data_IF_782379825266
#
_entry.id   IF_782379825266
#
_cell.length_a   1.000
_cell.length_b   1.000
_cell.length_c   1.000
_cell.angle_alpha   90.00
_cell.angle_beta   90.00
_cell.angle_gamma   90.00
#
_symmetry.space_group_name_H-M   'P 1'
#
loop_
_entity.id
_entity.type
_entity.pdbx_description
1 polymer ?
#
# COMPACT_ATOMS: atom_id res chain seq x y z
N UNK A 1 -5.39 -10.44 33.81
CA UNK A 1 -4.80 -10.19 32.73
C UNK A 1 -4.38 -9.17 31.83
N UNK A 2 -4.73 -7.97 32.52
CA UNK A 2 -4.47 -6.58 32.09
C UNK A 2 -3.64 -6.28 32.61
N UNK A 3 -2.77 -6.82 33.97
CA UNK A 3 -2.29 -6.05 35.16
C UNK A 3 -0.62 -6.56 34.34
N UNK A 4 -0.38 -7.58 33.65
CA UNK A 4 0.87 -7.99 33.15
C UNK A 4 1.75 -7.34 32.00
N UNK A 5 0.26 -7.34 30.90
CA UNK A 5 0.71 -6.25 30.30
C UNK A 5 1.26 -4.51 30.55
N UNK A 6 0.54 -4.21 30.86
CA UNK A 6 0.85 -2.78 31.57
C UNK A 6 2.68 -2.87 32.60
N UNK A 7 2.85 -3.95 33.01
CA UNK A 7 4.02 -4.07 33.39
C UNK A 7 5.00 -4.47 32.77
N UNK A 8 4.53 -5.43 31.73
CA UNK A 8 5.71 -5.86 30.86
C UNK A 8 6.12 -4.56 29.70
N UNK A 9 4.89 -3.34 29.28
CA UNK A 9 5.58 -2.22 28.83
C UNK A 9 6.01 -1.48 30.01
N UNK A 10 5.87 -1.14 30.74
CA UNK A 10 6.88 -0.26 32.06
C UNK A 10 8.05 -0.93 32.38
N UNK A 11 8.39 -2.25 32.35
CA UNK A 11 9.75 -2.52 32.41
C UNK A 11 10.60 -2.55 31.23
N UNK A 12 9.72 -2.25 30.23
CA UNK A 12 10.58 -2.28 28.56
C UNK A 12 10.48 -0.66 28.61
N UNK A 13 9.99 0.32 29.27
CA UNK A 13 10.04 1.29 28.89
C UNK A 13 11.43 2.14 30.18
N UNK A 14 11.19 1.52 31.69
CA UNK A 14 12.50 1.56 32.23
C UNK A 14 13.86 1.06 31.74
N UNK A 15 13.69 0.14 31.37
CA UNK A 15 15.07 -0.72 30.41
C UNK A 15 15.75 0.26 29.49
N UNK A 16 14.84 0.54 28.53
CA UNK A 16 15.42 1.74 27.51
C UNK A 16 15.72 2.95 27.72
N UNK A 17 15.29 3.89 29.06
CA UNK A 17 15.96 4.97 29.75
C UNK A 17 17.56 5.13 30.18
N UNK A 18 18.24 3.41 30.89
CA UNK A 18 18.96 3.23 30.77
C UNK A 18 20.20 2.39 29.87
N UNK A 19 19.68 3.01 28.68
CA UNK A 19 21.08 2.91 27.39
C UNK A 19 21.42 4.16 27.30
N UNK A 20 23.21 3.62 26.67
CA UNK A 20 23.48 4.92 25.94
C UNK A 20 22.86 5.15 24.47
N UNK A 21 22.61 6.62 24.13
CA UNK A 21 22.72 6.49 22.37
C UNK A 21 23.14 5.40 21.70
N UNK A 22 24.62 5.02 21.53
CA UNK A 22 25.08 4.11 20.92
C UNK A 22 24.64 2.81 21.45
N UNK A 23 24.19 2.32 22.61
CA UNK A 23 23.76 0.88 23.02
C UNK A 23 21.95 1.12 22.27
N UNK A 24 21.81 1.63 22.58
CA UNK A 24 20.16 1.94 21.82
C UNK A 24 20.21 2.05 20.18
N UNK A 25 21.52 2.85 19.55
CA UNK A 25 21.58 2.22 18.07
C UNK A 25 21.86 1.17 17.78
N UNK A 26 23.04 0.48 18.16
CA UNK A 26 23.59 -0.56 18.40
C UNK A 26 22.47 -1.97 18.29
N UNK A 27 21.51 -1.72 19.46
CA UNK A 27 20.28 -2.37 19.31
C UNK A 27 19.08 -2.18 18.21
N UNK A 28 19.03 -1.19 17.98
CA UNK A 28 18.04 -0.44 16.59
C UNK A 28 18.22 -1.92 15.36
N UNK A 29 19.78 -1.53 15.21
CA UNK A 29 20.38 -2.37 14.13
C UNK A 29 20.34 -3.40 13.95
N UNK A 30 20.65 -4.24 15.38
CA UNK A 30 20.20 -5.71 15.26
C UNK A 30 18.58 -6.03 15.38
N UNK A 31 17.91 -5.07 15.88
CA UNK A 31 16.13 -6.00 15.78
C UNK A 31 15.97 -5.80 14.13
N UNK A 32 16.92 -4.68 13.43
CA UNK A 32 16.50 -4.25 12.05
C UNK A 32 16.60 -5.55 11.45
N UNK A 33 18.09 -5.84 11.56
CA UNK A 33 18.12 -7.39 11.18
C UNK A 33 18.00 -8.55 11.23
N UNK A 34 17.68 -8.75 12.54
CA UNK A 34 16.54 -9.51 13.05
C UNK A 34 14.70 -9.02 12.67
N UNK A 35 14.63 -8.20 11.96
CA UNK A 35 13.76 -8.12 10.92
C UNK A 35 12.20 -7.61 12.01
N UNK A 36 12.66 -7.09 12.87
CA UNK A 36 11.59 -6.60 14.40
C UNK A 36 11.47 -5.57 14.21
N UNK A 37 10.69 -5.07 13.42
CA UNK A 37 10.30 -3.44 13.12
C UNK A 37 9.89 -2.61 14.30
N UNK A 38 9.30 -3.29 15.48
CA UNK A 38 8.89 -2.49 16.51
C UNK A 38 9.79 -2.66 17.38
N UNK A 39 10.75 -3.22 17.58
CA UNK A 39 12.19 -3.59 18.41
C UNK A 39 13.27 -2.20 17.88
N UNK A 40 13.22 -2.27 16.13
CA UNK A 40 13.69 -1.25 15.41
C UNK A 40 13.37 0.64 15.86
N UNK A 41 11.73 0.50 15.81
CA UNK A 41 11.07 1.85 16.19
C UNK A 41 11.58 2.28 17.31
N UNK A 42 11.39 1.77 18.20
CA UNK A 42 11.32 1.30 19.82
C UNK A 42 12.86 2.63 20.47
N UNK A 43 14.14 1.52 19.86
CA UNK A 43 15.52 1.66 19.47
C UNK A 43 16.09 2.58 19.70
N UNK A 44 15.46 2.84 17.96
CA UNK A 44 15.79 4.46 17.08
C UNK A 44 15.07 5.65 17.87
N UNK A 45 14.06 5.08 18.29
CA UNK A 45 13.21 6.26 19.16
C UNK A 45 14.21 6.92 19.84
N UNK A 46 14.52 5.86 21.11
CA UNK A 46 16.07 6.27 22.07
C UNK A 46 17.04 7.00 21.69
N UNK A 47 17.82 6.15 20.57
CA UNK A 47 19.14 7.06 20.22
C UNK A 47 18.78 7.82 19.82
N UNK A 48 17.39 8.56 18.84
CA UNK A 48 17.14 9.97 18.75
C UNK A 48 16.89 10.88 19.55
N UNK A 49 16.02 10.81 20.46
CA UNK A 49 16.44 11.58 22.18
C UNK A 49 17.57 11.55 22.45
N UNK A 50 18.21 10.69 22.67
CA UNK A 50 19.99 10.82 22.78
C UNK A 50 20.79 12.00 22.03
N UNK A 51 20.47 12.05 21.01
CA UNK A 51 21.08 12.71 19.22
C UNK A 51 20.18 13.51 18.89
N UNK A 52 18.95 14.37 19.14
CA UNK A 52 18.28 14.40 18.41
C UNK A 52 18.41 15.33 16.89
N UNK A 53 19.58 15.72 16.86
CA UNK A 53 19.82 16.45 15.25
C UNK A 53 20.59 15.88 14.42
N UNK A 54 20.77 14.22 14.94
CA UNK A 54 21.68 13.72 13.94
C UNK A 54 20.63 12.78 12.90
N UNK A 55 21.19 13.48 11.91
CA UNK A 55 20.02 13.11 10.23
C UNK A 55 20.20 11.64 10.17
N UNK A 56 21.39 11.06 10.06
CA UNK A 56 21.65 9.50 10.22
C UNK A 56 19.82 8.73 11.20
N UNK A 57 20.13 9.04 12.61
CA UNK A 57 19.34 8.76 13.43
C UNK A 57 18.11 9.05 13.08
N UNK A 58 17.42 10.21 12.80
CA UNK A 58 16.46 10.39 12.45
C UNK A 58 15.72 9.85 10.75
N UNK A 59 16.34 9.79 9.94
CA UNK A 59 16.58 8.85 9.08
C UNK A 59 16.12 7.57 8.92
N UNK A 60 16.60 6.97 10.32
CA UNK A 60 16.85 5.22 10.17
C UNK A 60 15.13 5.48 11.21
N UNK A 61 15.66 6.14 12.12
CA UNK A 61 14.17 6.41 12.94
C UNK A 61 12.43 6.39 11.80
N UNK A 62 12.91 7.60 11.01
CA UNK A 62 11.36 7.34 10.41
C UNK A 62 11.05 6.20 9.35
N UNK A 63 11.98 5.78 8.66
CA UNK A 63 11.48 4.62 7.90
C UNK A 63 10.96 3.53 8.91
N UNK A 64 11.65 2.86 10.25
CA UNK A 64 11.61 1.54 11.43
C UNK A 64 9.73 2.04 11.61
N UNK A 65 9.61 3.46 12.12
CA UNK A 65 8.53 4.01 12.70
C UNK A 65 7.54 3.50 11.54
N UNK A 66 7.66 4.14 10.19
CA UNK A 66 6.94 4.06 8.83
C UNK A 66 6.96 2.16 8.69
N UNK A 67 7.82 1.60 8.60
CA UNK A 67 8.08 -0.18 8.80
C UNK A 67 6.63 -0.64 10.29
N UNK A 68 7.22 -0.15 11.12
CA UNK A 68 6.00 -0.68 12.46
C UNK A 68 4.65 -0.19 12.23
N UNK A 69 4.13 0.47 11.32
CA UNK A 69 2.72 1.04 10.99
C UNK A 69 2.71 2.15 11.81
N UNK A 70 3.37 2.97 12.59
CA UNK A 70 3.04 4.37 12.80
C UNK A 70 3.08 5.60 12.27
N UNK A 71 1.81 5.38 11.05
CA UNK A 71 2.14 6.30 10.20
C UNK A 71 2.36 7.76 10.61
N UNK A 72 1.24 7.92 11.32
CA UNK A 72 0.69 9.37 12.15
C UNK A 72 2.03 10.26 12.34
N UNK A 73 3.32 9.08 13.05
CA UNK A 73 4.57 9.20 13.78
C UNK A 73 5.23 9.65 12.47
N UNK A 74 5.26 8.91 12.00
CA UNK A 74 6.10 8.67 10.59
C UNK A 74 5.92 9.86 9.71
N UNK A 75 4.88 10.37 9.67
CA UNK A 75 4.67 12.13 9.11
C UNK A 75 5.20 13.31 9.46
N UNK A 76 5.39 13.00 10.95
CA UNK A 76 6.05 14.33 11.70
C UNK A 76 7.39 14.04 11.39
N UNK A 77 8.43 12.99 11.56
CA UNK A 77 9.01 12.63 11.37
C UNK A 77 9.80 12.92 9.78
N UNK A 78 8.80 12.22 8.44
CA UNK A 78 8.63 12.60 7.36
C UNK A 78 9.19 14.85 6.94
N UNK A 79 8.44 15.41 7.74
CA UNK A 79 8.58 16.99 7.57
C UNK A 79 9.67 16.76 8.14
N UNK A 80 10.40 16.56 9.32
CA UNK A 80 11.84 16.94 9.70
C UNK A 80 12.74 16.46 8.85
N UNK A 81 12.78 14.98 8.30
CA UNK A 81 13.37 14.69 7.38
C UNK A 81 13.58 15.61 6.12
N UNK A 82 12.25 16.52 5.74
CA UNK A 82 12.80 16.99 4.77
C UNK A 82 13.05 18.68 4.72
N UNK A 83 13.59 19.01 5.84
CA UNK A 83 14.18 20.12 6.38
C UNK A 83 15.67 19.62 6.44
N UNK A 84 16.42 18.49 6.11
CA UNK A 84 17.28 18.20 5.86
C UNK A 84 17.86 17.72 4.71
N UNK A 85 17.09 16.70 3.94
CA UNK A 85 17.12 16.57 2.47
C UNK A 85 15.00 16.57 1.72
N UNK A 86 15.20 17.45 0.89
CA UNK A 86 14.20 18.04 0.52
C UNK A 86 13.60 17.39 -0.52
N UNK A 87 14.57 16.23 -0.75
CA UNK A 87 14.79 15.78 -2.00
C UNK A 87 14.22 13.48 -1.65
N UNK A 88 14.02 14.00 0.03
CA UNK A 88 13.24 12.08 0.07
C UNK A 88 12.17 12.20 -0.45
N UNK A 89 12.24 10.79 -1.31
CA UNK A 89 11.37 10.17 -2.09
C UNK A 89 10.44 10.10 -0.96
N UNK A 90 10.71 9.04 -0.19
CA UNK A 90 9.70 8.22 0.95
C UNK A 90 8.92 9.64 1.93
N UNK A 91 9.67 10.56 2.44
CA UNK A 91 8.97 11.37 2.87
C UNK A 91 8.08 12.24 2.39
N UNK A 92 8.50 12.75 1.26
CA UNK A 92 7.16 13.15 -0.12
C UNK A 92 6.42 11.98 -0.32
N UNK A 93 6.18 10.91 -0.55
CA UNK A 93 5.55 10.28 -0.34
C UNK A 93 4.18 9.59 0.17
N UNK A 94 5.08 9.67 1.89
CA UNK A 94 4.22 9.72 2.52
C UNK A 94 3.71 11.13 3.31
N UNK A 95 3.78 12.07 2.61
CA UNK A 95 3.14 13.45 2.77
C UNK A 95 2.51 13.53 2.08
N UNK A 96 2.31 12.90 0.48
CA UNK A 96 1.27 13.15 -0.40
C UNK A 96 0.36 11.85 -0.13
N UNK A 97 0.60 11.06 0.77
CA UNK A 97 -0.37 9.95 0.81
C UNK A 97 -1.09 10.10 2.36
N UNK A 98 -0.32 10.70 3.09
CA UNK A 98 -1.15 12.32 3.90
C UNK A 98 -2.14 12.94 3.43
N UNK A 99 -1.65 13.62 2.46
CA UNK A 99 -2.95 14.86 1.82
C UNK A 99 -4.08 14.09 1.37
N UNK A 100 -4.06 12.89 0.47
CA UNK A 100 -4.92 11.88 -0.31
C UNK A 100 -5.69 11.27 1.28
N UNK A 101 -5.73 10.98 2.02
CA UNK A 101 -6.41 11.27 3.43
C UNK A 101 -7.18 11.66 3.79
N UNK A 102 -6.77 13.04 3.58
CA UNK A 102 -6.79 14.35 4.18
C UNK A 102 -7.75 15.35 3.14
N UNK A 103 -8.04 14.34 1.30
CA UNK A 103 -8.63 14.40 0.34
C UNK A 103 -8.02 16.25 0.12
N UNK A 104 -6.95 16.54 0.25
CA UNK A 104 -5.93 17.64 0.28
C UNK A 104 -5.62 17.37 -0.92
N UNK A 105 -5.95 16.75 -2.56
CA UNK A 105 -5.25 16.63 -3.52
C UNK A 105 -4.66 17.34 -4.14
N UNK A 106 -4.51 18.65 -4.90
CA UNK A 106 -3.64 20.00 -5.29
C UNK A 106 -2.08 19.61 -4.42
N UNK A 107 -2.31 19.24 -2.69
CA UNK A 107 -1.61 19.07 -1.90
C UNK A 107 -0.58 17.86 -2.59
N UNK A 108 -1.59 17.15 -2.32
CA UNK A 108 -0.84 15.68 -2.63
C UNK A 108 -0.12 15.42 -3.89
N UNK A 109 -0.45 15.85 -4.88
CA UNK A 109 0.02 15.71 -6.24
C UNK A 109 1.27 16.69 -6.43
N UNK A 110 1.44 17.74 -5.83
CA UNK A 110 2.49 18.42 -5.09
C UNK A 110 3.98 17.61 -4.69
N UNK A 111 3.41 17.46 -3.26
CA UNK A 111 4.53 16.43 -3.03
C UNK A 111 4.74 15.03 -3.62
N UNK A 112 3.76 14.30 -4.18
CA UNK A 112 4.08 13.23 -5.16
C UNK A 112 4.66 13.64 -6.30
N UNK A 113 4.84 14.51 -7.24
CA UNK A 113 5.56 15.22 -8.00
C UNK A 113 7.33 15.22 -7.60
N UNK A 114 7.19 15.36 -6.38
CA UNK A 114 8.95 15.52 -5.98
C UNK A 114 9.02 14.36 -5.15
N UNK A 115 8.74 13.33 -5.20
CA UNK A 115 8.81 11.86 -4.60
C UNK A 115 9.57 10.71 -5.90
N UNK A 116 9.31 11.42 -7.17
CA UNK A 116 9.73 10.92 -8.35
C UNK A 116 10.83 10.43 -8.24
N UNK A 117 11.98 9.61 -8.33
CA UNK A 117 13.59 9.59 -8.21
C UNK A 117 13.74 8.09 -8.11
N UNK A 118 12.96 7.00 -9.22
CA UNK A 118 13.74 5.88 -9.38
C UNK A 118 12.18 5.21 -9.72
N UNK A 119 12.52 3.96 -10.65
CA UNK A 119 11.37 3.33 -10.93
C UNK A 119 10.46 2.84 -10.29
N UNK A 120 9.99 2.47 -8.67
CA UNK A 120 8.87 2.05 -8.14
C UNK A 120 8.72 3.25 -7.87
N UNK A 121 9.14 3.88 -7.33
CA UNK A 121 8.76 5.39 -6.25
C UNK A 121 8.17 6.36 -7.86
N UNK A 122 8.46 6.31 -9.13
CA UNK A 122 7.67 6.96 -10.55
C UNK A 122 6.65 6.45 -10.43
N UNK A 123 6.15 4.73 -10.39
CA UNK A 123 4.97 4.42 -10.57
C UNK A 123 3.97 4.38 -9.30
N UNK A 124 4.53 4.37 -8.61
CA UNK A 124 3.78 4.74 -7.20
C UNK A 124 3.32 6.28 -7.22
N UNK A 125 4.05 7.23 -7.00
CA UNK A 125 3.54 8.96 -7.42
C UNK A 125 2.91 8.82 -8.28
N UNK A 126 3.13 8.74 -9.66
CA UNK A 126 2.00 8.56 -10.95
C UNK A 126 0.79 7.97 -10.69
N UNK A 127 0.75 7.06 -9.91
CA UNK A 127 -0.46 6.12 -10.06
C UNK A 127 -1.29 6.89 -9.02
N UNK A 128 -0.56 7.52 -7.75
CA UNK A 128 -1.26 7.97 -6.65
C UNK A 128 -1.79 9.59 -7.03
N UNK A 129 -0.68 10.38 -8.04
CA UNK A 129 -1.52 11.15 -8.48
C UNK A 129 -2.59 11.17 -9.35
N UNK A 130 -2.61 10.17 -10.25
CA UNK A 130 -3.86 10.22 -11.07
C UNK A 130 -4.88 9.54 -10.00
N UNK A 131 -4.91 8.62 -9.41
CA UNK A 131 -5.89 8.48 -8.27
C UNK A 131 -6.65 9.87 -7.95
N UNK A 132 -5.91 11.08 -7.50
CA UNK A 132 -6.33 12.03 -6.71
C UNK A 132 -7.21 12.84 -7.93
N UNK A 133 -7.19 12.62 -9.03
CA UNK A 133 -8.05 12.94 -10.37
C UNK A 133 -9.13 11.96 -10.99
N UNK A 134 -9.30 11.53 -10.17
CA UNK A 134 -10.48 10.19 -10.52
C UNK A 134 -11.94 10.66 -10.55
N UNK A 135 -12.43 11.91 -11.16
CA UNK A 135 -13.47 12.52 -10.91
C UNK A 135 -13.97 12.78 -13.11
N UNK A 136 -15.23 12.82 -13.22
CA UNK A 136 -16.21 12.78 -14.68
C UNK A 136 -14.41 13.96 -15.68
N UNK A 137 -14.17 15.01 -14.69
CA UNK A 137 -13.62 15.99 -15.72
C UNK A 137 -11.99 16.09 -15.82
N UNK A 138 -11.49 15.26 -14.56
CA UNK A 138 -10.03 15.41 -14.96
C UNK A 138 -9.44 13.79 -15.14
N UNK A 139 -10.52 12.64 -15.03
CA UNK A 139 -10.01 11.34 -15.66
C UNK A 139 -9.20 11.02 -16.74
N UNK A 140 -9.64 11.95 -17.88
CA UNK A 140 -8.48 11.67 -19.11
C UNK A 140 -7.04 12.36 -18.69
N UNK A 141 -6.96 13.60 -17.55
CA UNK A 141 -5.72 13.91 -17.65
C UNK A 141 -4.88 12.72 -16.97
N UNK A 142 -5.43 11.98 -15.97
CA UNK A 142 -5.31 11.13 -15.40
C UNK A 142 -4.67 10.22 -15.99
N UNK A 143 -5.57 9.63 -16.95
CA UNK A 143 -5.04 7.95 -18.01
C UNK A 143 -3.70 8.88 -18.53
N UNK A 144 -3.08 9.98 -19.71
CA UNK A 144 -2.77 10.61 -19.98
C UNK A 144 -1.44 10.68 -19.21
N UNK A 145 -1.42 10.91 -18.13
CA UNK A 145 -0.45 10.71 -16.93
C UNK A 145 0.72 9.36 -16.83
N UNK A 146 -0.47 8.57 -16.31
CA UNK A 146 -0.41 6.94 -16.52
C UNK A 146 0.61 6.70 -17.77
N UNK A 147 -0.11 6.94 -19.23
CA UNK A 147 0.28 6.65 -20.35
C UNK A 147 1.51 7.27 -20.15
N UNK A 148 1.70 8.09 -20.20
CA UNK A 148 2.91 8.98 -20.17
C UNK A 148 4.34 8.93 -19.28
N UNK A 149 3.90 7.85 -18.42
CA UNK A 149 4.75 6.98 -17.66
C UNK A 149 6.09 5.88 -18.70
N UNK A 150 7.19 6.16 -18.51
CA UNK A 150 8.33 5.15 -19.04
C UNK A 150 8.55 4.13 -18.08
N UNK A 151 8.85 3.14 -18.49
CA UNK A 151 9.43 1.90 -17.14
C UNK A 151 9.63 0.70 -17.80
N UNK A 152 10.00 -0.02 -16.86
CA UNK A 152 10.14 -1.24 -17.06
C UNK A 152 8.69 -1.77 -17.63
N UNK A 153 8.87 -3.42 -18.48
CA UNK A 153 7.58 -4.02 -18.82
C UNK A 153 6.89 -4.58 -17.81
N UNK A 154 7.31 -4.93 -16.60
CA UNK A 154 6.22 -4.98 -15.14
C UNK A 154 4.87 -3.83 -15.02
N UNK A 155 5.78 -2.42 -15.51
CA UNK A 155 4.36 -1.26 -14.97
C UNK A 155 2.93 -1.52 -16.23
N UNK A 156 3.27 -2.23 -17.26
CA UNK A 156 1.88 -2.20 -17.87
C UNK A 156 0.66 -3.15 -17.11
N UNK A 157 0.64 -4.03 -16.31
CA UNK A 157 -0.31 -4.11 -15.75
C UNK A 157 -1.11 -3.23 -14.55
N UNK A 158 -0.17 -2.41 -13.58
CA UNK A 158 -0.37 -1.39 -12.90
C UNK A 158 -0.97 -0.65 -14.24
N UNK A 159 -0.09 0.33 -15.27
CA UNK A 159 -0.70 1.10 -15.62
C UNK A 159 -2.09 0.72 -16.02
N UNK A 160 -2.59 -0.27 -16.67
CA UNK A 160 -4.04 -0.51 -17.66
C UNK A 160 -4.76 -0.50 -16.41
N UNK A 161 -4.37 -1.41 -15.47
CA UNK A 161 -5.64 -1.42 -14.57
C UNK A 161 -6.33 -0.51 -13.46
N UNK A 162 -5.08 0.38 -12.89
CA UNK A 162 -5.28 1.35 -12.76
C UNK A 162 -5.86 2.86 -13.34
N UNK A 163 -6.07 2.72 -14.60
CA UNK A 163 -6.76 3.26 -15.47
C UNK A 163 -7.69 3.41 -15.83
N UNK A 164 -8.23 1.75 -15.98
CA UNK A 164 -9.55 1.06 -15.83
C UNK A 164 -10.30 1.31 -14.83
N UNK A 165 -9.72 1.16 -13.58
CA UNK A 165 -10.61 1.38 -12.40
C UNK A 165 -10.60 3.10 -12.04
N UNK A 166 -9.82 4.14 -12.84
CA UNK A 166 -10.18 5.75 -12.46
C UNK A 166 -10.94 6.00 -13.21
N UNK A 167 -11.41 5.21 -14.59
CA UNK A 167 -12.00 5.41 -15.72
C UNK A 167 -13.59 4.99 -15.67
N UNK A 168 -13.33 3.96 -14.34
CA UNK A 168 -14.65 3.21 -13.92
C UNK A 168 -15.33 4.17 -13.50
N UNK A 169 -14.56 4.44 -12.03
CA UNK A 169 -14.93 5.30 -11.18
C UNK A 169 -15.43 6.92 -11.50
N UNK A 170 -14.82 7.24 -12.51
CA UNK A 170 -15.54 8.47 -13.10
C UNK A 170 -16.63 8.55 -14.21
N UNK A 171 -16.64 6.91 -14.48
CA UNK A 171 -18.28 6.76 -15.16
C UNK A 171 -17.84 7.06 -16.99
N UNK A 172 -16.43 7.03 -17.61
CA UNK A 172 -16.26 6.57 -18.72
C UNK A 172 -16.16 5.35 -19.20
N UNK A 173 -17.22 4.74 -19.02
CA UNK A 173 -17.09 3.13 -19.17
C UNK A 173 -16.65 2.34 -20.67
N UNK A 174 -16.88 3.10 -21.47
CA UNK A 174 -16.30 2.91 -23.14
C UNK A 174 -14.53 2.52 -23.14
N UNK A 175 -14.56 3.99 -22.26
CA UNK A 175 -12.85 3.68 -22.26
C UNK A 175 -12.34 2.68 -21.33
N UNK A 176 -12.95 3.01 -20.07
CA UNK A 176 -12.59 1.70 -19.10
C UNK A 176 -13.15 0.27 -19.31
N UNK A 177 -13.54 -0.17 -20.40
CA UNK A 177 -14.26 -1.50 -21.06
C UNK A 177 -12.55 -1.48 -21.49
N UNK A 178 -12.14 -0.81 -22.65
CA UNK A 178 -10.52 -1.18 -23.39
C UNK A 178 -9.55 -1.48 -22.56
N UNK A 179 -9.06 -0.46 -21.29
CA UNK A 179 -8.41 -0.24 -20.39
C UNK A 179 -9.04 -1.93 -19.43
N UNK A 180 -9.63 -2.40 -19.07
CA UNK A 180 -9.75 -3.18 -18.50
C UNK A 180 -9.27 -4.94 -19.59
N UNK A 181 -9.71 -5.13 -20.85
CA UNK A 181 -9.32 -5.76 -21.58
C UNK A 181 -8.14 -5.92 -21.88
N UNK A 182 -7.46 -4.94 -21.67
CA UNK A 182 -6.02 -4.47 -22.31
C UNK A 182 -5.15 -5.46 -20.66
N UNK A 183 -5.62 -4.87 -19.84
CA UNK A 183 -5.26 -5.55 -18.40
C UNK A 183 -5.24 -6.98 -18.20
N UNK A 184 -6.23 -7.58 -18.34
CA UNK A 184 -6.74 -8.83 -18.15
C UNK A 184 -6.05 -9.50 -19.49
N UNK A 185 -5.86 -9.18 -20.70
CA UNK A 185 -4.36 -9.63 -21.53
C UNK A 185 -3.23 -9.90 -21.42
N UNK A 186 -2.94 -8.57 -20.35
CA UNK A 186 -1.35 -9.13 -19.72
C UNK A 186 -1.55 -9.59 -18.73
N UNK A 187 -2.22 -9.88 -18.20
CA UNK A 187 -2.06 -11.26 -17.15
C UNK A 187 -3.78 -11.73 -16.46
N UNK A 188 -4.26 -12.83 -17.20
CA UNK A 188 -5.71 -13.33 -16.55
C UNK A 188 -5.42 -14.29 -15.56
N UNK A 189 -4.37 -14.08 -14.97
CA UNK A 189 -4.09 -14.74 -13.81
C UNK A 189 -3.79 -14.02 -12.67
N UNK A 190 -4.29 -12.51 -13.17
CA UNK A 190 -3.57 -11.48 -11.64
C UNK A 190 -5.00 -11.12 -10.98
N UNK A 191 -5.35 -12.38 -9.85
CA UNK A 191 -6.31 -11.78 -8.85
C UNK A 191 -7.49 -10.74 -8.83
N UNK A 192 -6.42 -9.04 -8.60
CA UNK A 192 -7.25 -8.13 -8.94
C UNK A 192 -7.46 -7.69 -10.48
N UNK A 193 -7.19 -7.68 -11.35
CA UNK A 193 -7.20 -7.67 -12.71
C UNK A 193 -8.82 -8.89 -13.14
N UNK A 194 -8.53 -9.76 -12.57
CA UNK A 194 -9.73 -10.81 -12.89
C UNK A 194 -11.09 -9.96 -11.95
N UNK A 195 -11.05 -9.86 -10.64
CA UNK A 195 -12.21 -9.39 -9.77
C UNK A 195 -12.59 -7.92 -10.45
N UNK A 196 -11.38 -6.94 -10.52
CA UNK A 196 -11.95 -5.29 -11.56
C UNK A 196 -12.70 -5.74 -12.65
N UNK A 197 -12.03 -6.39 -13.42
CA UNK A 197 -12.80 -7.06 -14.98
C UNK A 197 -14.18 -7.72 -14.86
N UNK A 198 -14.69 -8.72 -13.99
CA UNK A 198 -15.31 -9.18 -13.67
C UNK A 198 -16.49 -8.69 -12.92
N UNK A 199 -16.82 -7.60 -12.32
CA UNK A 199 -16.98 -6.79 -11.88
C UNK A 199 -17.63 -5.62 -12.49
N UNK A 200 -17.01 -4.96 -13.55
CA UNK A 200 -16.84 -3.92 -14.27
C UNK A 200 -18.15 -4.81 -15.39
N UNK A 201 -17.84 -6.08 -15.85
CA UNK A 201 -18.65 -6.82 -17.03
C UNK A 201 -19.79 -7.12 -16.06
N UNK A 202 -19.95 -7.56 -15.27
CA UNK A 202 -21.35 -7.81 -14.32
C UNK A 202 -21.88 -6.12 -14.26
N UNK A 203 -21.86 -5.05 -13.78
CA UNK A 203 -22.48 -3.79 -13.84
C UNK A 203 -22.79 -3.30 -15.25
N UNK A 204 -21.64 -3.83 -16.57
CA UNK A 204 -22.54 -3.27 -17.54
C UNK A 204 -23.58 -3.87 -18.03
N UNK A 205 -24.11 -5.77 -17.40
CA UNK A 205 -24.84 -6.47 -17.62
C UNK A 205 -24.60 -7.80 -18.12
N UNK A 206 -22.83 -7.52 -18.47
CA UNK A 206 -22.45 -9.24 -19.21
C UNK A 206 -21.93 -9.77 -18.26
N UNK A 207 -23.02 -10.60 -17.63
CA UNK A 207 -22.59 -11.71 -16.46
C UNK A 207 -22.00 -13.08 -17.29
N UNK A 208 -22.23 -12.82 -18.44
CA UNK A 208 -21.75 -14.18 -19.55
C UNK A 208 -20.21 -14.07 -19.25
N UNK A 209 -19.90 -12.84 -19.95
CA UNK A 209 -18.41 -12.78 -19.91
C UNK A 209 -17.97 -12.79 -18.73
N UNK A 210 -18.59 -11.90 -17.66
CA UNK A 210 -17.83 -11.93 -16.30
C UNK A 210 -17.51 -13.15 -15.63
N UNK A 211 -18.18 -14.43 -15.83
CA UNK A 211 -18.64 -15.90 -15.41
C UNK A 211 -17.37 -16.94 -16.12
N UNK A 212 -17.37 -16.59 -17.93
CA UNK A 212 -16.36 -16.64 -18.59
C UNK A 212 -14.71 -16.33 -17.75
N UNK A 213 -14.58 -14.83 -17.35
CA UNK A 213 -13.05 -14.57 -16.92
C UNK A 213 -13.22 -15.08 -15.50
N UNK A 214 -13.83 -15.38 -14.78
CA UNK A 214 -13.93 -15.98 -13.33
C UNK A 214 -13.45 -17.71 -13.60
N UNK A 215 -14.21 -17.95 -14.49
CA UNK A 215 -14.31 -19.67 -15.05
C UNK A 215 -12.88 -19.92 -15.67
N UNK A 216 -11.96 -19.39 -16.33
CA UNK A 216 -10.49 -18.74 -17.01
C UNK A 216 -8.99 -18.65 -15.51
N UNK A 217 -10.20 -18.17 -15.05
CA UNK A 217 -8.89 -18.13 -13.33
C UNK A 217 -8.92 -19.28 -12.52
N UNK A 218 -10.17 -19.70 -12.79
CA UNK A 218 -10.13 -20.96 -11.71
C UNK A 218 -9.45 -21.75 -12.69
N UNK A 219 -9.50 -22.17 -13.21
CA UNK A 219 -8.79 -23.28 -14.60
C UNK A 219 -7.43 -23.28 -13.84
N UNK A 220 -6.58 -21.57 -14.08
CA UNK A 220 -5.17 -21.43 -13.15
C UNK A 220 -5.03 -21.75 -11.67
N UNK A 221 -5.69 -21.42 -11.16
CA UNK A 221 -5.80 -21.60 -9.51
C UNK A 221 -7.20 -21.49 -9.00
N UNK A 222 -7.48 -22.99 -8.93
CA UNK A 222 -8.68 -23.72 -8.52
C UNK A 222 -9.51 -23.04 -6.70
N UNK A 223 -10.74 -22.90 -6.52
CA UNK A 223 -11.17 -22.90 -5.52
C UNK A 223 -10.83 -21.58 -5.01
N UNK A 224 -10.20 -20.26 -5.51
CA UNK A 224 -9.94 -18.99 -4.39
C UNK A 224 -10.96 -18.71 -4.36
N UNK A 225 -11.51 -18.78 -2.70
CA UNK A 225 -12.55 -17.64 -2.23
C UNK A 225 -13.43 -16.16 -2.85
N UNK A 226 -12.32 -15.60 -3.17
CA UNK A 226 -13.27 -14.23 -3.72
C UNK A 226 -13.89 -14.54 -4.59
N UNK A 227 -13.19 -15.38 -5.82
CA UNK A 227 -13.74 -16.03 -7.25
C UNK A 227 -14.99 -16.78 -7.01
N UNK A 228 -15.06 -17.71 -6.06
CA UNK A 228 -16.32 -18.52 -5.47
C UNK A 228 -17.18 -17.81 -5.26
N UNK A 229 -17.16 -17.02 -4.38
CA UNK A 229 -18.01 -15.76 -3.94
C UNK A 229 -18.24 -14.90 -4.92
N UNK A 230 -17.78 -14.19 -5.73
CA UNK A 230 -18.21 -13.49 -7.18
C UNK A 230 -19.16 -14.29 -8.04
N UNK A 231 -18.60 -15.55 -8.38
CA UNK A 231 -19.18 -16.39 -9.49
C UNK A 231 -20.34 -17.12 -8.66
N UNK A 232 -20.68 -16.96 -7.86
CA UNK A 232 -22.14 -17.42 -6.91
C UNK A 232 -23.27 -16.25 -6.90
N UNK A 233 -22.48 -15.02 -6.18
CA UNK A 233 -23.19 -13.69 -6.68
C UNK A 233 -24.13 -13.81 -8.01
N UNK A 234 -23.18 -14.20 -8.89
CA UNK A 234 -23.67 -13.38 -10.57
C UNK A 234 -24.46 -14.76 -10.70
N UNK A 235 -24.50 -15.87 -10.28
CA UNK A 235 -24.96 -17.12 -10.52
C UNK A 235 -26.91 -17.32 -9.73
N UNK A 236 -26.64 -16.30 -8.94
CA UNK A 236 -27.88 -15.86 -7.99
C UNK A 236 -28.49 -14.51 -8.35
N UNK A 237 -27.96 -14.19 -9.78
CA UNK A 237 -28.46 -13.03 -10.73
C UNK A 237 -27.88 -11.34 -9.62
N UNK A 238 -27.14 -11.32 -9.09
CA UNK A 238 -26.65 -10.63 -8.15
C UNK A 238 -25.83 -9.32 -9.34
N UNK A 239 -25.70 -8.10 -9.29
CA UNK A 239 -24.68 -7.54 -9.86
C UNK A 239 -23.49 -7.41 -8.92
N UNK A 240 -21.70 -7.28 -9.57
CA UNK A 240 -21.06 -7.14 -8.53
C UNK A 240 -21.03 -5.42 -8.28
N UNK A 241 -20.09 -5.51 -6.78
CA UNK A 241 -19.77 -4.04 -6.13
C UNK A 241 -18.85 -3.80 -7.10
N UNK A 242 -18.57 -2.25 -7.17
CA UNK A 242 -17.86 -1.88 -7.38
C UNK A 242 -16.14 -1.60 -7.19
N UNK A 243 -15.12 -2.31 -7.66
CA UNK A 243 -14.14 -2.90 -7.13
C UNK A 243 -13.19 -1.92 -6.01
N UNK A 244 -13.37 -0.54 -6.54
CA UNK A 244 -12.68 0.86 -5.85
C UNK A 244 -13.97 2.25 -6.35
N UNK A 245 -14.24 2.60 -5.07
CA UNK A 245 -15.37 3.62 -5.13
C UNK A 245 -14.73 5.36 -4.85
N UNK A 246 -13.74 5.52 -4.71
CA UNK A 246 -13.27 6.70 -4.37
C UNK A 246 -11.70 6.51 -4.25
N UNK A 247 -10.89 8.08 -4.56
CA UNK A 247 -9.50 8.21 -4.88
C UNK A 247 -8.67 7.72 -3.85
N UNK A 248 -9.66 7.71 -2.47
CA UNK A 248 -8.72 6.94 -1.33
C UNK A 248 -8.36 5.58 -1.28
N UNK A 249 -9.53 4.72 -1.48
CA UNK A 249 -9.50 3.73 -1.75
C UNK A 249 -8.58 3.33 -3.07
N UNK A 250 -8.82 4.11 -4.16
CA UNK A 250 -8.05 3.93 -5.32
C UNK A 250 -6.12 3.67 -5.46
N UNK A 251 -5.95 4.95 -3.87
CA UNK A 251 -4.52 5.23 -3.48
C UNK A 251 -4.16 4.05 -2.98
N UNK A 252 -5.13 3.46 -1.99
CA UNK A 252 -4.47 2.03 -1.02
C UNK A 252 -4.61 0.99 -1.55
N UNK A 253 -4.97 0.99 -3.33
CA UNK A 253 -5.03 -0.44 -4.01
C UNK A 253 -3.47 -0.43 -4.13
N UNK A 254 -3.28 1.08 -5.57
CA UNK A 254 -1.83 1.15 -5.72
C UNK A 254 -0.98 0.79 -4.78
N UNK A 255 -0.94 1.39 -3.53
CA UNK A 255 0.11 0.96 -2.39
C UNK A 255 0.38 -0.47 -1.91
N UNK A 256 -1.11 -1.30 -1.90
CA UNK A 256 -1.11 -2.50 -1.64
C UNK A 256 -0.41 -3.66 -2.98
N UNK A 257 -0.74 -3.09 -3.93
CA UNK A 257 -0.45 -3.86 -5.12
C UNK A 257 1.26 -3.63 -5.49
N UNK A 258 1.84 -2.67 -5.01
CA UNK A 258 2.96 -2.43 -5.34
C UNK A 258 4.13 -3.22 -4.00
N UNK A 259 3.10 -3.23 -2.55
CA UNK A 259 3.91 -3.43 -1.58
C UNK A 259 3.78 -5.34 -1.36
N UNK A 260 2.84 -5.49 -2.08
CA UNK A 260 2.92 -7.14 -2.23
C UNK A 260 3.90 -7.30 -3.71
N UNK A 261 3.62 -6.86 -4.52
CA UNK A 261 4.79 -7.64 -5.54
C UNK A 261 6.21 -7.59 -4.86
N UNK A 262 6.72 -5.66 -4.40
CA UNK A 262 7.71 -5.76 -3.22
C UNK A 262 8.18 -6.82 -2.33
N UNK A 263 7.62 -7.23 -1.75
CA UNK A 263 7.99 -8.22 -0.95
C UNK A 263 7.96 -9.46 -1.38
N UNK A 264 7.55 -10.06 -2.36
CA UNK A 264 7.72 -11.42 -2.96
C UNK A 264 9.56 -11.54 -3.73
N UNK A 265 9.58 -10.43 -4.04
CA UNK A 265 10.77 -9.89 -4.82
C UNK A 265 12.60 -9.33 -3.92
N UNK A 266 12.14 -9.52 -2.24
CA UNK A 266 13.81 -9.27 -2.26
C UNK A 266 13.71 -7.39 -1.48
N UNK A 267 12.09 -7.01 -1.66
CA UNK A 267 12.17 -5.73 -1.09
C UNK A 267 11.36 -5.46 -0.11
N UNK A 268 11.46 -6.10 0.65
CA UNK A 268 10.67 -6.33 2.14
C UNK A 268 10.36 -5.54 3.05
N UNK A 269 11.63 -4.72 3.15
CA UNK A 269 11.32 -3.32 3.92
C UNK A 269 10.46 -2.16 3.24
N UNK A 270 10.71 -1.94 1.83
CA UNK A 270 10.09 -1.21 1.19
C UNK A 270 8.21 -1.77 0.99
N UNK A 271 8.60 -2.99 0.70
CA UNK A 271 7.35 -3.88 0.71
C UNK A 271 6.44 -3.60 1.88
N UNK A 272 6.56 -3.42 3.08
CA UNK A 272 5.75 -3.65 4.67
C UNK A 272 5.50 -1.91 4.68
N UNK A 273 6.61 -1.05 4.33
CA UNK A 273 6.13 0.35 4.15
C UNK A 273 5.26 0.85 3.40
N UNK A 274 4.81 0.34 2.50
CA UNK A 274 3.31 0.34 1.10
C UNK A 274 2.50 -0.10 1.30
N UNK A 275 2.39 -1.60 2.25
CA UNK A 275 1.35 -1.98 2.82
C UNK A 275 0.79 -1.61 4.28
N UNK A 276 1.85 -0.93 5.02
CA UNK A 276 1.79 0.05 5.92
C UNK A 276 0.74 1.34 4.96
N UNK A 277 1.18 1.78 4.51
CA UNK A 277 0.71 3.24 3.90
C UNK A 277 -0.86 2.92 3.02
N UNK A 278 -0.85 1.69 2.77
CA UNK A 278 -1.72 1.17 2.19
C UNK A 278 -3.23 1.14 3.43
N UNK A 279 -3.00 0.69 4.21
CA UNK A 279 -3.67 0.37 5.48
C UNK A 279 -3.93 1.35 6.13
N UNK A 280 -3.05 2.72 6.07
CA UNK A 280 -3.35 3.77 6.43
C UNK A 280 -4.10 4.63 5.86
N UNK A 281 -4.20 4.49 4.63
CA UNK A 281 -5.61 4.95 3.57
C UNK A 281 -6.62 3.57 3.93
N UNK A 282 -6.83 2.60 3.95
CA UNK A 282 -7.94 1.99 4.16
C UNK A 282 -7.79 0.50 5.16
N UNK A 283 -7.89 1.09 6.49
CA UNK A 283 -7.63 0.57 7.62
C UNK A 283 -8.45 -1.46 7.40
N UNK A 284 -9.24 -1.39 7.19
CA UNK A 284 -9.61 -2.98 6.29
C UNK A 284 -9.68 -3.16 5.27
N UNK A 285 -8.83 -2.89 4.41
CA UNK A 285 -8.42 -3.54 3.25
C UNK A 285 -7.96 -4.89 3.58
N UNK A 286 -9.02 -5.86 2.76
CA UNK A 286 -8.66 -7.24 3.31
C UNK A 286 -7.31 -8.10 2.62
N UNK A 287 -6.71 -7.37 1.44
CA UNK A 287 -5.71 -8.11 0.64
C UNK A 287 -4.03 -7.45 1.22
N UNK A 288 -4.56 -6.20 1.83
CA UNK A 288 -3.36 -5.74 2.26
C UNK A 288 -2.42 -6.07 3.17
N UNK A 289 -4.01 -6.70 4.41
CA UNK A 289 -3.76 -7.48 5.60
C UNK A 289 -3.43 -8.45 5.36
N UNK A 290 -3.64 -9.62 4.67
CA UNK A 290 -3.51 -10.66 4.11
C UNK A 290 -2.17 -10.54 3.67
N UNK A 291 -1.61 -10.01 2.72
CA UNK A 291 -0.19 -9.28 2.35
C UNK A 291 0.92 -9.18 2.85
N UNK A 292 0.80 -8.14 4.05
CA UNK A 292 1.06 -8.13 5.69
C UNK A 292 1.14 -9.20 6.32
N UNK A 293 0.31 -10.47 6.29
CA UNK A 293 0.25 -11.20 7.42
C UNK A 293 1.22 -12.65 6.43
N UNK A 294 0.95 -12.30 5.41
CA UNK A 294 2.62 -13.37 4.44
C UNK A 294 3.84 -12.59 4.18
N UNK A 295 3.75 -11.78 4.44
CA UNK A 295 4.99 -10.99 4.50
C UNK A 295 5.62 -10.98 5.50
N UNK A 296 4.76 -10.97 6.95
CA UNK A 296 5.20 -11.30 8.54
C UNK A 296 5.66 -12.77 8.37
N UNK A 297 5.29 -13.84 7.89
CA UNK A 297 5.31 -14.89 8.19
C UNK A 297 6.79 -15.59 6.83
N UNK A 298 7.04 -14.68 5.80
CA UNK A 298 8.28 -14.25 5.38
C UNK A 298 9.27 -14.24 5.89
N UNK A 299 9.50 -13.30 6.86
CA UNK A 299 10.29 -12.94 7.82
C UNK A 299 10.49 -13.80 9.09
N UNK A 300 9.63 -14.79 8.93
CA UNK A 300 9.89 -15.51 10.20
C UNK A 300 9.22 -14.62 11.43
N UNK A 301 8.16 -14.07 11.45
CA UNK A 301 7.84 -13.28 12.49
C UNK A 301 6.29 -13.83 12.72
N UNK A 302 5.75 -14.41 13.06
CA UNK A 302 4.37 -15.24 12.86
C UNK A 302 4.00 -14.45 13.62
N UNK A 303 4.44 -14.10 14.95
CA UNK A 303 3.64 -13.62 16.61
C UNK A 303 2.83 -11.74 15.74
N UNK A 304 3.82 -11.05 14.55
CA UNK A 304 3.08 -9.96 13.82
C UNK A 304 1.67 -10.38 12.66
N UNK A 305 2.38 -11.30 12.17
CA UNK A 305 0.99 -11.66 11.14
C UNK A 305 -0.61 -11.80 11.95
N UNK A 306 -0.89 -11.85 13.28
CA UNK A 306 -1.93 -12.33 13.84
C UNK A 306 -2.20 -10.65 14.59
N UNK A 307 -1.67 -9.67 14.62
CA UNK A 307 -1.84 -8.65 15.05
C UNK A 307 -2.47 -7.77 14.21
N UNK A 308 -2.55 -7.44 12.92
CA UNK A 308 -3.65 -6.37 12.17
C UNK A 308 -5.05 -7.24 12.16
N UNK A 309 -5.02 -8.70 12.54
CA UNK A 309 -6.79 -9.07 12.50
C UNK A 309 -7.20 -8.76 13.84
N UNK A 310 -6.53 -8.29 15.22
CA UNK A 310 -7.25 -8.13 16.74
C UNK A 310 -7.49 -6.48 16.90
N UNK A 311 -6.96 -5.96 15.90
CA UNK A 311 -7.15 -4.38 16.01
C UNK A 311 -8.60 -3.80 15.26
N UNK A 312 -8.55 -4.54 14.44
CA UNK A 312 -9.82 -4.33 13.52
C UNK A 312 -11.31 -4.28 14.18
N UNK A 313 -11.14 -4.64 15.61
CA UNK A 313 -12.74 -4.80 15.91
C UNK A 313 -12.84 -3.58 16.69
#
# INVERSE_FOLDING_TARGET
MLSTRAQAQAQSRDSLSRTSPSGSYLAARHAGGQRDAAAAASYYRAALRGDPRNNELLGRTFLAVLANGEVDEGVKLAERVLQVDKNDRIARLVLGVRAIKQKQYPAARRELAQSIRGPITDLAATLLSAWTMANPTEAKQATDSIDKLAGADWYAIFKELHAALILDVAGQKKEAAKRFERSYKLDPTALRVVQSYGSFLSRQGNNADALKVFAAFEDALPRHPLIVEATNELNAGKKLPLMVDTPQAGAAEVLYGLGAALGRRGGEDLGLIYLQLSLYLAPSHPLALLSLGDLYEAMKKPELATRPMSECR
#
